data_IF_762476009950
#
_entry.id   IF_762476009950
#
_cell.length_a   1.000
_cell.length_b   1.000
_cell.length_c   1.000
_cell.angle_alpha   90.00
_cell.angle_beta   90.00
_cell.angle_gamma   90.00
#
_symmetry.space_group_name_H-M   'P 1'
#
loop_
_entity.id
_entity.type
_entity.pdbx_description
1 polymer ?
#
# COMPACT_ATOMS: atom_id res chain seq x y z
N UNK A 1 1.85 18.76 4.47
CA UNK A 1 2.77 17.74 5.31
C UNK A 1 2.74 16.19 4.21
N UNK A 2 3.37 16.00 3.69
CA UNK A 2 3.09 14.69 2.43
C UNK A 2 3.86 13.20 3.34
N UNK A 3 2.38 12.38 3.02
CA UNK A 3 2.26 11.33 3.52
C UNK A 3 2.72 10.17 2.48
N UNK A 4 3.14 9.14 2.57
CA UNK A 4 3.19 7.69 1.86
C UNK A 4 2.39 7.03 2.57
N UNK A 5 1.50 6.65 2.14
CA UNK A 5 0.37 5.03 2.84
C UNK A 5 1.13 4.14 1.61
N UNK A 6 1.90 2.90 2.86
CA UNK A 6 1.78 1.64 2.63
C UNK A 6 1.01 1.02 2.75
N UNK A 7 0.55 0.32 1.88
CA UNK A 7 -0.82 -0.74 2.13
C UNK A 7 -0.44 -2.11 1.72
N UNK A 8 -0.50 -3.39 2.97
CA UNK A 8 -0.48 -4.40 2.86
C UNK A 8 -1.90 -5.34 2.33
N UNK A 9 -1.65 -5.36 0.76
CA UNK A 9 -3.19 -6.46 0.39
C UNK A 9 -2.53 -8.01 -0.55
N UNK A 10 -3.79 -9.19 0.40
CA UNK A 10 -3.37 -10.06 -0.45
C UNK A 10 -5.00 -10.26 -0.92
N UNK A 11 -6.02 -9.51 -0.36
CA UNK A 11 -7.46 -9.79 -0.82
C UNK A 11 -8.19 -8.70 -0.80
N UNK A 12 -9.50 -8.38 -0.89
CA UNK A 12 -10.72 -7.45 -1.08
C UNK A 12 -9.88 -6.25 -1.86
N UNK A 13 -9.72 -6.28 -3.45
CA UNK A 13 -9.78 -5.15 -3.56
C UNK A 13 -10.75 -3.76 -3.60
N UNK A 14 -12.32 -4.08 -3.46
CA UNK A 14 -12.98 -3.15 -3.42
C UNK A 14 -13.21 -2.71 -2.00
N UNK A 15 -12.22 -3.14 -0.98
CA UNK A 15 -12.23 -2.46 0.40
C UNK A 15 -10.58 -1.56 0.21
N UNK A 16 -9.78 -2.10 -0.60
CA UNK A 16 -8.82 -1.68 -0.49
C UNK A 16 -8.88 -0.03 -1.39
N UNK A 17 -9.89 -0.46 -2.50
CA UNK A 17 -10.54 0.86 -2.86
C UNK A 17 -11.22 2.05 -2.35
N UNK A 18 -12.07 1.06 -1.64
CA UNK A 18 -13.04 2.37 -0.27
C UNK A 18 -11.37 2.87 0.46
N UNK A 19 -10.83 2.13 0.79
CA UNK A 19 -9.61 2.74 2.17
C UNK A 19 -8.95 3.66 1.18
N UNK A 20 -8.67 3.46 0.24
CA UNK A 20 -7.88 4.54 -0.96
C UNK A 20 -8.65 6.24 -0.71
N UNK A 21 -9.92 5.79 -1.33
CA UNK A 21 -10.67 6.82 -1.46
C UNK A 21 -11.18 7.81 -0.40
N UNK A 22 -11.19 6.95 1.06
CA UNK A 22 -11.61 7.42 2.29
C UNK A 22 -10.29 8.24 2.84
N UNK A 23 -8.92 8.03 2.52
CA UNK A 23 -7.81 8.74 2.95
C UNK A 23 -7.15 9.74 2.19
N UNK A 24 -7.98 9.38 0.15
CA UNK A 24 -7.60 10.42 -0.70
C UNK A 24 -7.66 12.17 -0.16
N UNK A 25 -6.00 12.14 0.01
CA UNK A 25 -5.90 14.14 -0.12
C UNK A 25 -4.22 14.40 -1.16
N UNK A 26 -4.64 15.88 -1.47
CA UNK A 26 -3.38 16.63 -2.10
C UNK A 26 -2.15 15.58 -1.85
N UNK A 27 -1.91 15.75 -0.55
CA UNK A 27 -0.91 15.68 0.03
C UNK A 27 -0.43 14.35 0.29
N UNK A 28 -1.39 13.20 0.07
CA UNK A 28 -1.02 11.76 0.37
C UNK A 28 -0.82 10.69 -0.93
N UNK A 29 0.07 9.95 -0.83
CA UNK A 29 0.63 8.88 -1.79
C UNK A 29 0.24 7.93 -1.33
N UNK A 30 -0.15 6.60 -2.47
CA UNK A 30 -0.53 5.36 -2.34
C UNK A 30 0.29 4.41 -2.64
N UNK A 31 1.19 3.46 -1.83
CA UNK A 31 1.78 2.17 -2.56
C UNK A 31 1.48 1.07 -1.91
N UNK A 32 1.17 0.48 -2.95
CA UNK A 32 0.16 -0.94 -2.55
C UNK A 32 0.93 -2.56 -2.99
N UNK A 33 1.29 -3.17 -1.38
CA UNK A 33 2.05 -3.96 -1.81
C UNK A 33 1.28 -5.77 -2.21
N UNK A 34 0.86 -5.87 -3.23
CA UNK A 34 0.10 -7.02 -3.04
C UNK A 34 1.05 -8.44 -3.04
N UNK A 35 0.85 -9.16 -2.12
CA UNK A 35 0.97 -10.57 -1.96
C UNK A 35 1.53 -11.21 -3.16
N UNK A 36 2.52 -11.94 -3.24
CA UNK A 36 2.22 -12.49 -4.28
C UNK A 36 1.68 -13.73 -4.77
N UNK A 37 1.12 -14.48 -3.55
CA UNK A 37 -0.20 -15.01 -3.65
C UNK A 37 -1.26 -15.04 -4.27
N UNK A 38 -1.23 -13.59 -4.60
CA UNK A 38 -2.56 -13.22 -5.23
C UNK A 38 -2.33 -12.55 -6.67
N UNK A 39 -3.50 -12.86 -7.05
CA UNK A 39 -3.44 -11.98 -8.61
C UNK A 39 -3.20 -10.73 -8.48
N UNK A 40 -2.56 -10.47 -9.31
CA UNK A 40 -2.49 -8.64 -9.29
C UNK A 40 -3.68 -7.91 -10.24
N UNK A 41 -4.01 -8.63 -10.90
CA UNK A 41 -4.85 -8.16 -12.12
C UNK A 41 -6.18 -7.77 -11.46
N UNK A 42 -6.86 -8.61 -10.12
CA UNK A 42 -7.71 -8.13 -9.59
C UNK A 42 -7.67 -6.98 -8.77
N UNK A 43 -6.66 -6.22 -8.67
CA UNK A 43 -6.39 -4.83 -7.81
C UNK A 43 -6.26 -3.79 -8.96
N UNK A 44 -6.07 -3.84 -9.90
CA UNK A 44 -5.44 -3.01 -10.92
C UNK A 44 -6.84 -1.71 -11.78
N UNK A 45 -8.19 -1.94 -10.65
CA UNK A 45 -9.20 -0.99 -10.88
C UNK A 45 -8.44 0.17 -9.45
N UNK A 46 -7.76 0.01 -8.56
CA UNK A 46 -6.82 0.54 -8.16
C UNK A 46 -5.65 1.51 -8.46
N UNK A 47 -5.73 1.08 -9.87
CA UNK A 47 -4.47 2.42 -10.42
C UNK A 47 -5.16 3.59 -11.12
N UNK A 48 -6.79 3.37 -10.83
CA UNK A 48 -7.30 4.08 -11.90
C UNK A 48 -7.49 5.40 -10.73
N UNK A 49 -7.28 5.48 -9.86
CA UNK A 49 -7.06 6.56 -8.80
C UNK A 49 -5.65 7.28 -8.56
N UNK A 50 -5.87 8.48 -8.27
CA UNK A 50 -4.51 9.58 -9.03
C UNK A 50 -3.50 8.94 -7.98
N UNK A 51 -2.25 8.80 -7.79
CA UNK A 51 -1.37 8.74 -7.23
C UNK A 51 -1.33 7.34 -6.22
N UNK A 52 -1.84 6.19 -7.08
CA UNK A 52 -2.04 4.61 -6.37
C UNK A 52 -0.88 4.40 -7.42
N UNK A 53 0.57 3.65 -6.98
CA UNK A 53 1.35 2.78 -7.57
C UNK A 53 1.33 1.60 -6.52
N UNK A 54 1.25 0.47 -7.61
CA UNK A 54 2.32 -0.90 -6.83
C UNK A 54 3.31 -1.42 -6.62
N UNK A 55 3.67 -1.74 -5.62
CA UNK A 55 5.07 -2.15 -5.07
C UNK A 55 5.52 -3.41 -6.16
N UNK A 56 6.53 -3.37 -6.46
CA UNK A 56 7.32 -3.88 -7.97
C UNK A 56 8.12 -4.91 -7.11
N UNK A 57 8.64 -5.21 -6.19
CA UNK A 57 9.48 -6.08 -5.45
C UNK A 57 8.20 -6.61 -4.14
N UNK A 58 7.19 -7.66 -5.15
CA UNK A 58 6.08 -7.93 -4.17
C UNK A 58 7.13 -8.93 -3.16
N UNK A 59 6.61 -9.63 -2.66
CA UNK A 59 6.68 -11.14 -1.50
C UNK A 59 5.71 -11.63 -0.94
N UNK A 60 5.95 -12.97 -1.47
CA UNK A 60 4.88 -13.78 -0.81
C UNK A 60 5.43 -13.88 1.04
N UNK A 61 4.13 -13.40 1.58
CA UNK A 61 3.93 -12.74 2.85
C UNK A 61 3.17 -13.98 4.04
N UNK A 62 3.85 -14.89 4.73
CA UNK A 62 3.40 -15.67 5.42
C UNK A 62 3.47 -15.15 6.89
N UNK A 63 1.61 -15.16 7.57
CA UNK A 63 1.19 -14.13 9.03
C UNK A 63 2.04 -14.41 10.04
N UNK A 64 2.40 -13.92 10.91
CA UNK A 64 3.66 -14.25 11.62
C UNK A 64 4.86 -14.16 11.44
N UNK A 65 5.67 -14.71 10.13
CA UNK A 65 6.49 -15.20 9.84
C UNK A 65 7.97 -14.04 9.36
N UNK A 66 8.88 -14.26 9.18
CA UNK A 66 9.71 -13.16 8.51
C UNK A 66 9.42 -12.43 7.28
N UNK A 67 9.15 -13.46 6.60
CA UNK A 67 8.22 -12.53 4.97
C UNK A 67 7.56 -11.71 5.03
N UNK A 68 6.47 -11.65 5.87
CA UNK A 68 5.84 -10.40 6.56
C UNK A 68 6.60 -8.94 6.42
N UNK A 69 7.50 -9.19 7.28
CA UNK A 69 8.52 -8.13 7.59
C UNK A 69 9.02 -7.88 6.26
N UNK A 70 9.99 -8.56 5.57
CA UNK A 70 10.48 -8.81 4.58
C UNK A 70 9.58 -7.75 3.58
N UNK A 71 8.27 -7.91 3.25
CA UNK A 71 7.72 -7.55 2.35
C UNK A 71 7.46 -6.12 2.54
N UNK A 72 7.75 -5.62 3.95
CA UNK A 72 6.95 -4.11 4.24
C UNK A 72 8.96 -3.64 4.37
N UNK A 73 9.77 -3.94 4.44
CA UNK A 73 10.84 -3.64 4.54
C UNK A 73 11.01 -3.35 3.03
N UNK A 74 10.99 -4.43 1.99
CA UNK A 74 11.24 -3.83 0.46
C UNK A 74 9.90 -3.32 0.17
N UNK A 75 9.02 -3.01 0.66
CA UNK A 75 7.96 -2.03 0.07
C UNK A 75 8.37 -0.47 0.37
N UNK A 76 8.81 -0.52 1.93
CA UNK A 76 9.54 0.94 2.18
C UNK A 76 10.71 1.35 1.73
N UNK A 77 11.58 0.43 1.28
CA UNK A 77 12.90 0.61 0.72
C UNK A 77 12.26 1.63 -0.87
N UNK A 78 11.53 0.90 -1.77
CA UNK A 78 11.36 1.33 -3.21
C UNK A 78 10.15 2.58 -2.98
N UNK A 79 9.59 2.73 -2.04
CA UNK A 79 9.10 4.28 -1.51
C UNK A 79 10.14 5.16 -1.41
N UNK A 80 10.99 4.75 -0.33
CA UNK A 80 12.45 5.90 -0.52
C UNK A 80 13.05 6.09 -1.70
N UNK A 81 12.92 5.02 -2.19
CA UNK A 81 14.54 5.03 -3.79
C UNK A 81 13.22 5.74 -4.80
N UNK A 82 12.44 6.43 -4.72
CA UNK A 82 11.55 7.05 -5.15
C UNK A 82 12.45 8.62 -5.23
N UNK A 83 12.63 9.34 -3.82
CA UNK A 83 13.37 10.26 -3.55
C UNK A 83 12.02 11.40 -3.71
N UNK A 84 10.72 10.88 -3.34
CA UNK A 84 10.19 12.29 -3.03
C UNK A 84 9.94 12.73 -1.11
N UNK A 85 9.95 13.47 -1.09
CA UNK A 85 10.12 14.82 -0.29
C UNK A 85 8.43 13.81 0.89
N UNK A 86 8.77 12.81 1.46
CA UNK A 86 7.81 12.48 2.61
C UNK A 86 7.97 12.94 4.23
N UNK A 87 6.85 13.59 4.82
CA UNK A 87 7.12 13.48 6.22
C UNK A 87 7.13 11.78 6.99
N UNK A 88 5.97 11.41 6.41
CA UNK A 88 6.14 10.30 7.48
C UNK A 88 5.71 8.93 6.31
N UNK A 89 6.15 7.91 6.59
CA UNK A 89 5.89 6.51 5.92
C UNK A 89 4.28 5.90 7.06
N UNK A 90 3.53 5.86 6.48
CA UNK A 90 2.35 4.99 7.25
C UNK A 90 1.89 3.91 6.62
N UNK A 91 2.04 3.00 7.86
CA UNK A 91 1.79 0.69 7.17
C UNK A 91 0.41 1.00 7.60
N UNK A 92 -0.34 0.40 6.59
CA UNK A 92 -1.89 0.22 6.90
C UNK A 92 -1.55 -1.67 6.13
N UNK A 93 -3.05 -2.60 6.42
CA UNK A 93 -3.54 -3.50 5.44
C UNK A 93 -4.96 -2.88 5.39
N UNK A 94 -5.10 -3.80 4.39
CA UNK A 94 -6.88 -3.97 3.94
C UNK A 94 -7.92 -3.43 4.50
N UNK A 95 -7.29 -3.97 5.87
CA UNK A 95 -8.37 -3.87 6.70
C UNK A 95 -8.48 -2.46 7.76
N UNK A 96 -7.67 -2.11 7.63
CA UNK A 96 -7.59 -0.95 8.33
C UNK A 96 -8.36 0.17 8.45
N UNK A 97 -8.95 1.09 9.19
CA UNK A 97 -9.76 2.23 8.63
C UNK A 97 -9.87 3.56 8.99
N UNK A 98 -9.36 5.07 8.68
CA UNK A 98 -9.86 5.91 9.40
C UNK A 98 -10.77 6.21 9.71
N UNK A 99 -11.08 6.67 11.47
CA UNK A 99 -11.83 6.96 12.29
C UNK A 99 -11.86 8.74 12.42
N UNK A 100 -10.91 9.13 11.91
CA UNK A 100 -11.18 10.56 11.93
C UNK A 100 -10.71 11.13 10.65
N UNK A 101 -10.90 12.45 10.28
CA UNK A 101 -10.76 13.42 9.18
C UNK A 101 -9.42 14.19 9.26
#
# INVERSE_FOLDING_TARGET
MRIAHIIMAHKNPDQLIRLIKRLHHPEADFYIHIDTKSAIEDFNLALSIVRVLFIKNRVNCNWGGNSLFLGIISSMNEVISLKKNYSFLNLLSVQDYPSYS
#
